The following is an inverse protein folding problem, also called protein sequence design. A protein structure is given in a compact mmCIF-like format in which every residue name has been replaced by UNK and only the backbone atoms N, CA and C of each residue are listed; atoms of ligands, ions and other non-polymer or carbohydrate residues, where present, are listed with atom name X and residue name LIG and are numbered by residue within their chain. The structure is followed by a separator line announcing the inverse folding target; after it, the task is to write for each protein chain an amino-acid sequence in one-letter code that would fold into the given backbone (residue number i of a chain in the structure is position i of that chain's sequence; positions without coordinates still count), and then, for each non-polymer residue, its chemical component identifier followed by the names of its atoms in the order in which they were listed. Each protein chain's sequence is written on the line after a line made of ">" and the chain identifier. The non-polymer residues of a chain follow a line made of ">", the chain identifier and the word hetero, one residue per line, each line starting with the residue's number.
data_IF_496463605232
#
_entry.id   IF_496463605232
#
_cell.length_a   1.000
_cell.length_b   1.000
_cell.length_c   1.000
_cell.angle_alpha   90.00
_cell.angle_beta   90.00
_cell.angle_gamma   90.00
#
_symmetry.space_group_name_H-M   'P 1'
#
loop_
_entity.id
_entity.type
_entity.pdbx_description
1 polymer ?
#
# COMPACT_ATOMS: atom_id res chain seq x y z
N UNK A 1 -56.50 -51.05 -5.71
CA UNK A 1 -54.98 -51.11 -6.24
C UNK A 1 -54.46 -50.17 -7.13
N UNK A 2 -53.89 -49.27 -6.95
CA UNK A 2 -53.49 -48.14 -7.44
C UNK A 2 -53.94 -47.68 -9.65
N UNK A 3 -54.49 -47.09 -9.80
CA UNK A 3 -54.09 -45.87 -10.94
C UNK A 3 -54.59 -44.60 -11.22
N UNK A 4 -53.53 -43.49 -11.01
CA UNK A 4 -53.28 -42.37 -11.96
C UNK A 4 -51.77 -42.23 -12.07
N UNK A 5 -51.09 -41.88 -13.07
CA UNK A 5 -50.44 -41.51 -13.57
C UNK A 5 -50.42 -39.59 -13.57
N UNK A 6 -49.33 -38.93 -13.06
CA UNK A 6 -49.19 -37.49 -13.59
C UNK A 6 -48.01 -36.83 -14.08
N UNK A 7 -47.16 -37.66 -15.25
CA UNK A 7 -45.85 -36.96 -15.73
C UNK A 7 -45.63 -35.46 -15.28
N UNK A 8 -44.49 -35.12 -14.79
CA UNK A 8 -44.41 -33.51 -14.68
C UNK A 8 -42.57 -33.56 -15.26
N UNK A 9 -42.41 -33.29 -16.63
CA UNK A 9 -41.63 -33.00 -17.37
C UNK A 9 -40.88 -31.39 -17.08
N UNK A 10 -39.85 -31.21 -15.83
CA UNK A 10 -39.30 -29.98 -15.51
C UNK A 10 -38.19 -29.86 -16.39
N UNK A 11 -38.33 -29.28 -17.64
CA UNK A 11 -37.14 -28.36 -18.11
C UNK A 11 -36.58 -27.43 -17.72
N UNK A 12 -35.68 -26.86 -16.58
CA UNK A 12 -34.57 -26.60 -16.45
C UNK A 12 -34.01 -25.96 -17.55
N UNK A 13 -34.14 -24.70 -17.85
CA UNK A 13 -33.89 -23.70 -18.89
C UNK A 13 -32.23 -23.11 -18.03
N UNK A 14 -31.01 -23.61 -17.92
CA UNK A 14 -29.99 -22.92 -17.84
C UNK A 14 -29.85 -21.25 -18.70
N UNK A 15 -30.67 -20.84 -17.76
CA UNK A 15 -29.94 -18.46 -18.47
C UNK A 15 -28.17 -19.14 -18.50
N UNK A 16 -27.50 -19.49 -19.41
CA UNK A 16 -25.67 -18.73 -19.25
C UNK A 16 -26.28 -17.06 -19.45
N UNK A 17 -26.18 -16.50 -17.90
CA UNK A 17 -25.44 -15.35 -18.02
C UNK A 17 -24.08 -15.29 -18.73
N UNK A 18 -23.97 -15.17 -19.93
CA UNK A 18 -22.65 -14.20 -20.01
C UNK A 18 -22.52 -13.02 -19.66
N UNK A 19 -21.09 -13.22 -19.03
CA UNK A 19 -20.20 -12.17 -18.68
C UNK A 19 -20.03 -11.05 -19.79
N UNK A 20 -21.19 -9.41 -19.73
CA UNK A 20 -20.82 -8.38 -20.71
C UNK A 20 -19.77 -8.24 -20.49
N UNK A 21 -19.02 -8.26 -21.16
CA UNK A 21 -17.86 -7.34 -21.65
C UNK A 21 -17.83 -6.04 -21.32
N UNK A 22 -17.44 -5.68 -19.62
CA UNK A 22 -17.14 -4.35 -19.40
C UNK A 22 -16.34 -3.85 -20.29
N UNK A 23 -17.45 -2.60 -21.23
CA UNK A 23 -16.05 -1.55 -21.96
C UNK A 23 -15.55 -0.82 -20.82
N UNK A 24 -14.16 -0.90 -20.93
CA UNK A 24 -13.69 0.08 -20.23
C UNK A 24 -14.36 1.63 -20.77
N UNK A 25 -15.27 2.74 -19.67
CA UNK A 25 -15.52 4.02 -20.22
C UNK A 25 -14.26 4.87 -20.27
N UNK A 26 -13.96 4.90 -21.68
CA UNK A 26 -12.94 5.74 -22.48
C UNK A 26 -13.15 6.89 -22.64
N UNK A 27 -12.89 7.84 -22.54
CA UNK A 27 -12.75 9.97 -22.45
C UNK A 27 -12.43 9.63 -24.20
N UNK A 28 -13.30 10.69 -24.62
CA UNK A 28 -12.68 11.19 -25.50
C UNK A 28 -11.31 11.30 -25.77
N UNK A 29 -10.59 11.19 -26.79
CA UNK A 29 -9.12 11.29 -27.34
C UNK A 29 -8.72 12.79 -27.46
N UNK A 30 -9.60 13.55 -27.66
CA UNK A 30 -9.20 15.02 -28.14
C UNK A 30 -9.17 15.73 -26.46
N UNK A 31 -10.74 15.32 -26.17
CA UNK A 31 -10.76 15.50 -24.46
C UNK A 31 -9.32 15.83 -23.71
N UNK A 32 -8.68 14.38 -23.54
CA UNK A 32 -7.91 14.24 -22.42
C UNK A 32 -6.58 14.67 -23.03
N UNK A 33 -6.40 15.03 -24.56
CA UNK A 33 -5.08 15.67 -24.94
C UNK A 33 -5.58 17.33 -24.63
N UNK A 34 -6.58 17.87 -24.19
CA UNK A 34 -6.82 19.08 -23.97
C UNK A 34 -6.18 19.35 -22.40
N UNK A 35 -6.82 18.74 -21.77
CA UNK A 35 -6.53 18.63 -20.49
C UNK A 35 -5.45 18.24 -20.19
N UNK A 36 -4.50 17.26 -20.66
CA UNK A 36 -3.27 17.00 -20.93
C UNK A 36 -2.11 18.51 -21.02
N UNK A 37 -2.58 19.38 -21.78
CA UNK A 37 -2.29 20.53 -22.50
C UNK A 37 -2.55 21.74 -21.45
N UNK A 38 -3.32 21.48 -20.36
CA UNK A 38 -3.43 22.74 -19.51
C UNK A 38 -3.13 22.63 -18.10
N UNK A 39 -3.35 21.39 -18.30
CA UNK A 39 -3.35 20.54 -16.27
C UNK A 39 -2.31 19.36 -16.24
N UNK A 40 -1.61 18.62 -17.43
CA UNK A 40 -1.07 17.60 -17.53
C UNK A 40 -0.87 16.72 -16.38
N UNK A 41 -0.16 15.99 -15.60
CA UNK A 41 -0.76 14.52 -14.63
C UNK A 41 -1.64 15.16 -13.63
N UNK A 42 -1.80 16.29 -12.89
CA UNK A 42 -2.29 16.85 -12.17
C UNK A 42 -3.82 17.39 -11.95
N UNK A 43 -4.54 16.31 -12.63
CA UNK A 43 -6.12 16.56 -13.52
C UNK A 43 -6.76 17.22 -11.73
N UNK A 44 -7.13 17.06 -11.22
CA UNK A 44 -8.50 16.98 -9.68
C UNK A 44 -7.21 18.29 -9.01
N UNK A 45 -6.28 18.45 -9.11
CA UNK A 45 -5.89 19.57 -8.77
C UNK A 45 -5.87 20.95 -9.39
N UNK A 46 -5.80 21.15 -10.51
CA UNK A 46 -6.06 22.03 -11.70
C UNK A 46 -7.58 22.41 -11.73
N UNK A 47 -8.20 21.53 -11.49
CA UNK A 47 -9.73 22.04 -11.54
C UNK A 47 -10.46 22.09 -10.52
N UNK A 48 -9.69 22.82 -9.09
CA UNK A 48 -9.82 23.50 -8.05
C UNK A 48 -9.99 24.84 -8.56
N UNK A 49 -10.06 25.43 -9.47
CA UNK A 49 -9.79 26.63 -9.59
C UNK A 49 -10.56 27.00 -10.97
N UNK A 50 -11.52 27.76 -10.60
CA UNK A 50 -12.66 28.28 -11.31
C UNK A 50 -13.06 28.44 -12.94
N UNK A 51 -11.95 29.16 -12.78
CA UNK A 51 -11.35 29.73 -14.00
C UNK A 51 -10.99 28.51 -15.37
N UNK A 52 -10.00 28.01 -14.89
CA UNK A 52 -9.59 26.91 -15.86
C UNK A 52 -11.19 25.91 -16.52
N UNK A 53 -12.31 25.59 -16.22
CA UNK A 53 -13.11 25.28 -16.84
C UNK A 53 -13.61 26.42 -18.23
N UNK A 54 -13.43 27.66 -17.95
CA UNK A 54 -13.67 28.97 -19.38
C UNK A 54 -13.03 28.30 -20.22
N UNK A 55 -11.85 27.19 -20.24
CA UNK A 55 -10.82 26.81 -21.29
C UNK A 55 -11.29 25.46 -21.99
N UNK A 56 -12.06 24.64 -21.36
CA UNK A 56 -12.44 23.52 -21.72
C UNK A 56 -14.01 23.31 -22.76
N UNK A 57 -13.72 22.94 -24.04
CA UNK A 57 -15.36 23.67 -25.14
C UNK A 57 -16.02 22.68 -24.08
N UNK A 58 -17.43 22.56 -24.52
CA UNK A 58 -18.73 22.71 -23.55
C UNK A 58 -18.89 21.15 -24.06
N UNK A 59 -18.27 20.52 -25.21
CA UNK A 59 -18.44 18.93 -25.73
C UNK A 59 -17.27 18.25 -24.66
N UNK A 60 -16.77 18.63 -23.98
CA UNK A 60 -15.30 17.77 -23.24
C UNK A 60 -15.73 18.30 -21.59
N UNK A 61 -16.94 18.98 -21.58
CA UNK A 61 -16.96 19.41 -19.81
C UNK A 61 -17.77 18.08 -18.89
N UNK A 62 -18.20 16.76 -19.70
CA UNK A 62 -18.77 15.66 -19.26
C UNK A 62 -17.51 14.95 -18.85
N UNK A 63 -16.51 14.88 -20.08
CA UNK A 63 -15.66 13.86 -19.79
C UNK A 63 -14.82 14.01 -18.73
N UNK A 64 -14.47 15.83 -18.46
CA UNK A 64 -13.35 16.08 -17.86
C UNK A 64 -14.01 16.46 -16.02
N UNK A 65 -15.43 16.45 -16.13
CA UNK A 65 -15.86 16.01 -14.92
C UNK A 65 -15.48 14.17 -14.57
N UNK A 66 -15.49 13.82 -15.85
CA UNK A 66 -15.16 12.36 -15.01
C UNK A 66 -14.04 12.24 -14.32
N UNK A 67 -12.63 12.72 -15.58
CA UNK A 67 -11.48 12.29 -14.93
C UNK A 67 -11.01 13.23 -14.02
N UNK A 68 -11.63 14.17 -13.63
CA UNK A 68 -11.79 15.24 -12.19
C UNK A 68 -11.83 14.25 -11.11
N UNK A 69 -13.22 13.49 -11.29
CA UNK A 69 -14.12 12.84 -9.85
C UNK A 69 -12.83 11.49 -9.96
N UNK A 70 -12.64 10.75 -11.64
CA UNK A 70 -11.35 9.45 -11.39
C UNK A 70 -10.37 10.10 -9.87
N UNK A 71 -9.29 10.75 -10.93
CA UNK A 71 -7.95 11.32 -10.03
C UNK A 71 -8.42 11.66 -8.37
N UNK A 72 -9.33 12.12 -8.45
CA UNK A 72 -9.72 12.83 -7.09
C UNK A 72 -9.92 11.49 -6.16
N UNK A 73 -10.90 10.19 -6.14
CA UNK A 73 -10.81 9.39 -6.27
C UNK A 73 -9.56 8.07 -6.07
N UNK A 74 -8.61 8.28 -7.32
CA UNK A 74 -7.68 7.68 -7.20
C UNK A 74 -6.57 8.02 -6.14
N UNK A 75 -6.48 9.59 -6.09
CA UNK A 75 -5.93 9.84 -4.52
C UNK A 75 -6.06 9.74 -3.41
N UNK A 76 -7.29 9.94 -2.97
CA UNK A 76 -8.11 9.54 -1.89
C UNK A 76 -7.73 7.72 -1.64
N UNK A 77 -7.74 7.01 -2.41
CA UNK A 77 -7.38 5.78 -2.12
C UNK A 77 -6.06 5.76 -2.04
N UNK A 78 -4.83 6.41 -3.16
CA UNK A 78 -3.41 6.29 -2.71
C UNK A 78 -3.54 6.99 -1.25
N UNK A 79 -3.99 7.63 -0.70
CA UNK A 79 -3.96 8.24 0.70
C UNK A 79 -3.94 7.86 1.96
N UNK A 80 -5.60 6.74 1.55
CA UNK A 80 -5.31 5.76 2.14
C UNK A 80 -4.07 4.95 2.38
N UNK A 81 -3.85 4.27 1.55
CA UNK A 81 -3.41 3.07 1.08
C UNK A 81 -1.95 3.36 2.08
N UNK A 82 -1.43 4.68 1.72
CA UNK A 82 -0.52 5.61 2.47
C UNK A 82 -0.39 5.95 4.25
N UNK A 83 -1.72 6.10 4.27
CA UNK A 83 -1.64 6.25 5.68
C UNK A 83 -2.45 4.67 6.20
N UNK A 84 -2.63 3.57 5.53
CA UNK A 84 -2.59 2.42 6.02
C UNK A 84 -1.05 1.62 6.24
N UNK A 85 -0.18 1.86 5.22
CA UNK A 85 1.30 1.66 5.32
C UNK A 85 1.63 2.42 6.31
N UNK A 86 1.63 3.56 6.87
CA UNK A 86 2.27 4.56 7.89
C UNK A 86 1.38 3.91 9.17
N UNK A 87 0.01 3.65 9.25
CA UNK A 87 0.07 2.62 10.48
C UNK A 87 -0.10 1.13 10.69
N UNK A 88 0.82 0.55 9.80
CA UNK A 88 1.28 -1.18 9.95
C UNK A 88 2.33 -0.74 10.25
N UNK A 89 3.04 0.37 9.76
CA UNK A 89 4.49 0.78 10.44
C UNK A 89 4.91 1.34 11.63
N UNK A 90 3.16 1.46 12.20
CA UNK A 90 3.28 2.84 13.44
C UNK A 90 2.93 2.08 14.56
N UNK A 91 2.22 0.66 14.93
CA UNK A 91 1.68 0.03 16.19
C UNK A 91 3.28 0.19 17.27
N UNK A 92 4.15 0.36 16.66
CA UNK A 92 5.41 0.31 17.69
C UNK A 92 6.02 2.06 17.93
N UNK A 93 6.59 2.58 18.87
CA UNK A 93 6.93 3.51 18.71
C UNK A 93 8.50 4.15 17.85
N UNK A 94 9.24 4.80 18.37
CA UNK A 94 10.99 4.68 17.89
C UNK A 94 11.01 3.56 18.38
N UNK A 95 12.66 3.38 17.62
CA UNK A 95 12.90 1.92 17.46
C UNK A 95 14.52 1.90 17.95
N UNK A 96 15.69 1.65 18.49
CA UNK A 96 16.70 2.20 18.58
C UNK A 96 17.75 0.71 19.38
N UNK A 97 18.75 0.67 18.45
CA UNK A 97 20.19 -0.21 18.47
C UNK A 97 20.65 -0.01 19.66
N UNK A 98 21.27 -1.04 20.78
CA UNK A 98 21.57 -1.39 21.62
C UNK A 98 23.56 -1.34 21.07
N UNK A 99 23.70 -0.83 20.02
CA UNK A 99 24.97 -1.38 19.28
C UNK A 99 24.90 -2.20 18.49
N UNK A 100 26.07 -2.55 17.76
CA UNK A 100 26.48 -3.74 16.80
C UNK A 100 26.40 -3.46 15.72
N UNK A 101 26.27 -4.08 14.74
CA UNK A 101 25.99 -4.19 13.03
C UNK A 101 25.02 -4.54 12.69
N UNK A 102 24.75 -3.72 11.57
CA UNK A 102 23.92 -4.56 10.39
C UNK A 102 24.48 -5.20 9.68
N UNK A 103 23.41 -6.39 9.17
CA UNK A 103 24.16 -7.65 8.52
C UNK A 103 23.03 -7.50 7.12
N UNK A 104 23.66 -7.84 6.27
CA UNK A 104 23.50 -8.12 4.86
C UNK A 104 22.40 -8.88 5.08
N UNK A 105 22.02 -10.08 5.84
CA UNK A 105 21.02 -11.25 5.93
C UNK A 105 20.76 -11.35 7.49
N UNK A 106 19.59 -11.99 7.66
CA UNK A 106 19.18 -11.99 9.40
C UNK A 106 19.79 -13.47 9.31
N UNK A 107 21.21 -13.39 9.74
CA UNK A 107 22.11 -14.17 10.25
C UNK A 107 23.52 -13.67 10.81
N UNK A 108 23.52 -14.63 12.06
CA UNK A 108 25.08 -14.31 12.35
C UNK A 108 26.22 -14.12 11.78
N UNK A 109 26.26 -15.00 10.52
CA UNK A 109 27.51 -15.21 9.80
C UNK A 109 27.70 -14.35 8.42
N UNK A 110 26.05 -13.22 8.22
CA UNK A 110 25.77 -12.85 7.29
C UNK A 110 27.39 -11.24 7.20
N UNK A 111 27.22 -10.93 6.54
CA UNK A 111 28.41 -10.09 6.19
C UNK A 111 27.77 -8.19 6.76
N UNK A 112 28.94 -7.75 7.31
CA UNK A 112 28.59 -6.64 7.94
C UNK A 112 27.70 -5.62 7.10
N UNK A 113 27.07 -4.87 7.01
CA UNK A 113 26.42 -3.66 6.34
C UNK A 113 26.97 -2.53 7.10
N UNK A 114 26.97 -2.32 7.92
CA UNK A 114 27.01 -1.27 8.74
C UNK A 114 27.39 -0.95 10.02
N UNK A 115 28.14 -0.46 10.95
CA UNK A 115 28.01 -0.26 12.18
C UNK A 115 27.03 0.44 12.46
N UNK A 116 26.28 0.35 14.13
CA UNK A 116 25.33 0.96 14.50
C UNK A 116 25.53 1.22 16.16
N UNK A 117 25.75 2.64 16.82
CA UNK A 117 26.05 2.73 18.08
C UNK A 117 24.68 2.30 19.15
N UNK A 118 24.52 2.29 20.40
CA UNK A 118 23.99 2.22 21.26
C UNK A 118 23.10 3.62 21.26
N UNK A 119 21.80 3.45 21.49
CA UNK A 119 20.90 4.60 21.51
C UNK A 119 20.99 5.05 20.04
N UNK A 120 20.91 5.16 18.99
CA UNK A 120 21.19 5.11 17.59
C UNK A 120 20.02 4.44 16.88
N UNK A 121 19.08 5.88 16.75
CA UNK A 121 17.66 5.15 16.22
C UNK A 121 17.34 4.72 14.84
N UNK A 122 16.72 4.22 14.56
CA UNK A 122 16.34 2.79 13.02
C UNK A 122 14.86 3.45 12.49
N UNK A 123 15.26 4.14 11.55
CA UNK A 123 14.07 4.40 10.72
C UNK A 123 12.67 3.56 10.07
N UNK A 124 13.32 2.55 9.45
CA UNK A 124 12.26 1.94 9.10
C UNK A 124 12.82 0.07 9.50
N UNK A 125 11.52 -0.25 10.66
CA UNK A 125 11.46 -1.40 10.80
C UNK A 125 10.22 -2.40 10.79
N UNK A 126 11.30 -3.23 9.68
CA UNK A 126 9.87 -4.11 9.27
C UNK A 126 10.23 -5.63 10.07
N UNK A 127 9.46 -6.38 10.75
CA UNK A 127 9.40 -7.36 10.87
C UNK A 127 9.36 -8.61 10.12
N UNK A 128 10.35 -9.84 9.75
CA UNK A 128 10.60 -10.46 8.57
C UNK A 128 10.13 -12.29 9.11
N UNK A 129 10.00 -12.09 10.67
CA UNK A 129 9.16 -13.21 11.11
C UNK A 129 10.66 -14.42 11.17
N UNK A 130 11.57 -13.78 11.15
CA UNK A 130 12.91 -14.61 11.68
C UNK A 130 13.26 -14.45 13.00
N UNK A 131 13.60 -15.81 13.75
CA UNK A 131 13.69 -15.91 14.67
C UNK A 131 15.27 -16.48 14.73
N UNK A 132 15.73 -16.24 16.34
CA UNK A 132 17.23 -16.48 16.42
C UNK A 132 17.37 -16.31 18.00
N UNK A 133 17.48 -17.54 18.72
CA UNK A 133 17.43 -17.08 20.57
C UNK A 133 16.89 -16.63 21.22
N UNK A 134 15.21 -16.96 20.72
CA UNK A 134 14.13 -15.84 21.44
C UNK A 134 13.91 -14.61 20.80
N UNK A 135 14.28 -14.21 19.87
CA UNK A 135 14.88 -12.90 19.37
C UNK A 135 14.36 -12.87 17.98
N UNK A 136 13.35 -11.58 17.42
CA UNK A 136 13.13 -11.66 16.13
C UNK A 136 14.47 -10.95 14.94
N UNK A 137 14.71 -11.26 14.03
CA UNK A 137 15.71 -10.48 13.23
C UNK A 137 14.54 -9.43 12.20
N UNK A 138 15.37 -8.12 12.45
CA UNK A 138 14.29 -7.13 11.96
C UNK A 138 14.89 -6.26 10.43
N UNK A 139 14.60 -5.97 9.49
CA UNK A 139 15.16 -5.52 8.49
C UNK A 139 14.53 -3.92 8.90
N UNK A 140 16.01 -3.23 8.95
CA UNK A 140 16.36 -1.82 9.41
C UNK A 140 16.79 -0.67 8.21
N UNK A 141 17.00 0.79 8.32
CA UNK A 141 17.03 1.32 7.97
C UNK A 141 17.74 1.98 8.69
N UNK A 142 19.27 2.57 8.56
CA UNK A 142 20.02 3.57 8.92
C UNK A 142 20.85 4.71 8.47
N UNK A 143 20.80 5.89 8.22
CA UNK A 143 21.35 6.31 7.38
C UNK A 143 21.55 6.32 5.91
N UNK A 144 20.28 5.81 5.22
CA UNK A 144 19.99 5.76 3.86
C UNK A 144 20.49 3.91 4.07
N UNK A 145 21.54 2.78 4.69
CA UNK A 145 21.57 1.70 4.20
C UNK A 145 20.60 1.30 5.29
N UNK A 146 20.32 -0.02 4.27
CA UNK A 146 19.40 -0.52 5.09
C UNK A 146 20.13 -2.29 5.34
N UNK A 147 20.04 -3.21 6.14
CA UNK A 147 20.42 -4.01 6.53
C UNK A 147 19.64 -4.95 7.76
N UNK A 148 19.89 -6.05 8.24
CA UNK A 148 19.39 -6.78 9.43
C UNK A 148 19.79 -6.52 10.58
N UNK A 149 19.03 -6.28 11.64
CA UNK A 149 18.94 -6.18 13.41
C UNK A 149 19.03 -7.24 13.86
N UNK A 150 19.38 -8.00 14.92
CA UNK A 150 18.70 -9.16 15.71
C UNK A 150 18.25 -8.05 16.73
N UNK A 151 17.23 -8.75 17.21
CA UNK A 151 16.16 -8.03 18.43
C UNK A 151 16.66 -8.47 19.61
N UNK A 152 17.50 -9.14 20.10
CA UNK A 152 18.40 -9.02 21.67
C UNK A 152 19.48 -7.93 21.76
N UNK A 153 19.17 -7.65 20.65
CA UNK A 153 20.56 -6.29 20.80
C UNK A 153 19.65 -4.31 20.43
N UNK A 154 18.19 -5.04 20.05
CA UNK A 154 17.29 -3.88 19.58
C UNK A 154 16.18 -3.90 19.84
N UNK A 155 15.63 -2.56 20.86
CA UNK A 155 14.31 -2.18 21.76
C UNK A 155 13.80 -1.15 20.64
N UNK A 156 12.15 -1.27 21.25
CA UNK A 156 11.31 -0.43 20.45
C UNK A 156 10.23 0.03 21.58
N UNK A 157 10.30 1.65 21.75
CA UNK A 157 9.07 1.76 22.70
C UNK A 157 7.80 1.28 21.98
N UNK A 158 7.38 0.86 23.01
CA UNK A 158 5.84 0.41 23.62
C UNK A 158 5.73 -1.19 23.21
N UNK A 159 7.06 -1.61 23.20
CA UNK A 159 7.36 -2.94 23.77
C UNK A 159 7.06 -3.96 22.00
N UNK A 160 8.33 -4.55 21.54
CA UNK A 160 7.78 -5.11 20.01
C UNK A 160 8.22 -6.47 20.49
N UNK A 161 7.65 -7.70 19.98
CA UNK A 161 7.36 -9.09 20.37
C UNK A 161 9.10 -9.39 19.56
N UNK A 162 9.84 -10.11 20.40
CA UNK A 162 11.11 -10.58 19.70
C UNK A 162 12.26 -9.43 19.84
N UNK A 163 11.61 -8.23 20.44
CA UNK A 163 12.70 -7.21 20.87
C UNK A 163 12.90 -7.10 22.46
N UNK A 164 14.56 -6.57 22.94
CA UNK A 164 14.47 -6.08 24.36
C UNK A 164 13.32 -5.27 25.21
N UNK A 165 13.25 -5.05 26.21
CA UNK A 165 12.91 -3.97 26.60
C UNK A 165 13.64 -2.62 26.84
N UNK A 166 14.89 -2.52 26.91
CA UNK A 166 15.71 -1.95 27.16
C UNK A 166 17.40 -2.42 26.81
N UNK A 167 18.23 -0.90 26.74
CA UNK A 167 19.55 -1.52 26.00
C UNK A 167 20.60 -1.64 27.66
N UNK A 168 19.98 -1.20 28.89
CA UNK A 168 20.13 -1.21 30.20
C UNK A 168 19.32 -1.90 31.01
N UNK A 169 19.36 -3.29 31.34
CA UNK A 169 18.21 -4.21 31.95
C UNK A 169 18.67 -4.07 33.59
#
# INVERSE_FOLDING_TARGET
>A
MRIALLTGTLVLGGLCFAPFPAAAQGFDERCSKIVDAICGSEIGRCFRQKDIWDYIPSKCSGDVQSMVEMDREAREQQRNDRAAARSSGSQYGPSFSCGGVLRSRPSMNASKVASVAEGQKLESVEDIDVWFNDYKWFRVRSGGLVGYHWGGIFWTQGGREGTIPSCNG
#
